data_IF_866153197594
#
_entry.id   IF_866153197594
#
_cell.length_a   1.000
_cell.length_b   1.000
_cell.length_c   1.000
_cell.angle_alpha   90.00
_cell.angle_beta   90.00
_cell.angle_gamma   90.00
#
_symmetry.space_group_name_H-M   'P 1'
#
loop_
_entity.id
_entity.type
_entity.pdbx_description
1 polymer ?
#
# COMPACT_ATOMS: atom_id res chain seq x y z
N UNK A 1 -1.73 -17.84 -15.70
CA UNK A 1 -0.24 -17.63 -16.05
C UNK A 1 0.17 -16.52 -15.11
N UNK A 2 1.71 -17.11 -15.14
CA UNK A 2 2.46 -16.16 -13.91
C UNK A 2 3.02 -15.10 -14.98
N UNK A 3 2.87 -13.79 -14.30
CA UNK A 3 3.23 -12.44 -15.05
C UNK A 3 5.02 -12.19 -14.92
N UNK A 4 5.41 -12.68 -13.76
CA UNK A 4 6.95 -12.51 -13.38
C UNK A 4 7.14 -10.94 -13.03
N UNK A 5 6.19 -10.15 -12.73
CA UNK A 5 6.05 -8.95 -11.87
C UNK A 5 6.44 -9.42 -10.27
N UNK A 6 7.40 -7.94 -10.17
CA UNK A 6 8.35 -7.91 -8.88
C UNK A 6 6.98 -7.42 -8.16
N UNK A 7 6.44 -7.60 -6.95
CA UNK A 7 5.22 -7.59 -5.96
C UNK A 7 5.55 -7.13 -4.45
N UNK A 8 5.19 -6.34 -3.96
CA UNK A 8 5.21 -6.10 -2.41
C UNK A 8 4.30 -7.47 -1.75
N UNK A 9 4.39 -8.71 -0.71
CA UNK A 9 3.48 -9.24 -0.27
C UNK A 9 3.42 -8.60 1.59
N UNK A 10 2.09 -8.14 2.15
CA UNK A 10 1.89 -8.04 3.00
C UNK A 10 1.50 -9.13 3.77
N UNK A 11 1.40 -10.33 4.50
CA UNK A 11 0.92 -11.15 5.82
C UNK A 11 0.36 -10.74 6.80
N UNK A 12 -1.25 -10.77 6.62
CA UNK A 12 -1.94 -10.03 7.72
C UNK A 12 -2.05 -11.15 8.46
N UNK A 13 -1.85 -12.07 9.50
CA UNK A 13 -2.06 -13.34 10.29
C UNK A 13 -3.59 -13.00 10.81
N UNK A 14 -4.43 -13.95 10.82
CA UNK A 14 -5.95 -13.61 11.46
C UNK A 14 -5.39 -14.25 13.26
N UNK A 15 -6.40 -13.15 14.09
CA UNK A 15 -5.94 -13.90 15.38
C UNK A 15 -6.81 -15.00 16.39
N UNK A 16 -8.08 -14.77 15.21
CA UNK A 16 -9.11 -15.63 15.73
C UNK A 16 -9.71 -16.74 14.15
N UNK A 17 -8.74 -17.73 13.85
CA UNK A 17 -8.62 -18.32 12.49
C UNK A 17 -10.08 -18.88 12.60
N UNK A 18 -10.71 -19.12 13.11
CA UNK A 18 -11.81 -19.77 13.50
C UNK A 18 -13.00 -18.93 13.21
N UNK A 19 -12.82 -17.77 13.38
CA UNK A 19 -14.37 -17.04 13.23
C UNK A 19 -13.87 -16.14 11.99
N UNK A 20 -13.06 -16.33 10.73
CA UNK A 20 -12.71 -15.90 9.41
C UNK A 20 -11.68 -14.93 9.81
N UNK A 21 -11.86 -13.99 8.64
CA UNK A 21 -11.36 -12.69 8.15
C UNK A 21 -12.36 -12.12 8.92
N UNK A 22 -11.48 -10.85 9.89
CA UNK A 22 -12.31 -9.85 10.64
C UNK A 22 -13.11 -8.23 9.22
N UNK A 23 -14.41 -8.67 10.00
CA UNK A 23 -15.23 -7.34 9.12
C UNK A 23 -14.65 -5.71 9.01
N UNK A 24 -13.36 -5.79 9.86
CA UNK A 24 -12.73 -4.41 9.88
C UNK A 24 -11.67 -4.85 8.39
N UNK A 25 -11.34 -5.73 8.46
CA UNK A 25 -9.78 -6.39 7.50
C UNK A 25 -10.29 -6.45 6.38
N UNK A 26 -11.74 -7.22 6.01
CA UNK A 26 -12.28 -6.81 4.45
C UNK A 26 -12.88 -5.12 4.04
N UNK A 27 -13.51 -4.73 5.12
CA UNK A 27 -13.73 -3.27 4.41
C UNK A 27 -12.95 -2.38 4.07
N UNK A 28 -11.04 -2.45 4.97
CA UNK A 28 -9.95 -2.39 4.39
C UNK A 28 -9.67 -2.93 2.70
N UNK A 29 -9.93 -4.04 2.15
CA UNK A 29 -9.52 -5.21 1.04
C UNK A 29 -10.61 -4.25 0.31
N UNK A 30 -11.84 -4.14 0.41
CA UNK A 30 -12.77 -3.64 -0.27
C UNK A 30 -12.19 -2.30 -0.73
N UNK A 31 -12.41 -1.78 0.38
CA UNK A 31 -11.41 0.18 0.05
C UNK A 31 -10.59 0.07 -1.18
N UNK A 32 -9.51 -0.96 -0.65
CA UNK A 32 -8.14 -0.72 -1.68
C UNK A 32 -8.68 -1.36 -2.89
N UNK A 33 -9.51 -2.18 -3.27
CA UNK A 33 -10.09 -2.62 -4.58
C UNK A 33 -11.00 -1.68 -5.23
N UNK A 34 -11.79 -0.91 -4.90
CA UNK A 34 -12.30 0.08 -5.41
C UNK A 34 -11.64 1.49 -5.78
N UNK A 35 -10.41 1.64 -5.17
CA UNK A 35 -8.96 2.72 -5.66
C UNK A 35 -8.95 2.21 -6.66
N UNK A 36 -9.64 3.32 -8.14
CA UNK A 36 -8.98 3.41 -9.39
C UNK A 36 -7.77 3.80 -8.88
N UNK A 37 -6.94 2.98 -10.57
CA UNK A 37 -5.30 3.11 -10.72
C UNK A 37 -5.02 4.63 -10.57
N UNK A 38 -3.97 5.34 -10.06
CA UNK A 38 -3.73 6.14 -9.87
C UNK A 38 -1.87 6.21 -9.09
N UNK A 39 -1.23 7.18 -10.33
CA UNK A 39 0.17 7.08 -10.04
C UNK A 39 0.88 7.68 -8.71
N UNK A 40 0.21 8.09 -7.96
CA UNK A 40 0.42 8.37 -6.42
C UNK A 40 -0.26 7.61 -5.40
N UNK A 41 -0.82 6.56 -5.54
CA UNK A 41 -1.68 5.35 -4.98
C UNK A 41 -0.75 4.12 -5.09
N UNK A 42 -0.62 3.33 -4.08
CA UNK A 42 0.22 2.27 -3.97
C UNK A 42 -0.91 1.23 -3.99
N UNK A 43 -0.93 0.04 -5.73
CA UNK A 43 -2.21 -0.50 -5.69
C UNK A 43 -2.13 -1.70 -5.36
N UNK A 44 -3.76 -2.09 -5.10
CA UNK A 44 -3.72 -3.21 -4.22
C UNK A 44 -3.63 -4.49 -5.59
N UNK A 45 -2.91 -5.65 -5.55
CA UNK A 45 -2.81 -6.52 -7.28
C UNK A 45 -3.86 -7.40 -6.89
N UNK A 46 -3.61 -7.77 -5.81
CA UNK A 46 -4.70 -9.26 -5.57
C UNK A 46 -4.77 -9.26 -3.88
N UNK A 47 -5.33 -9.93 -2.91
CA UNK A 47 -5.82 -10.25 -1.83
C UNK A 47 -6.11 -11.79 -1.59
N UNK A 48 -5.49 -12.26 -1.03
CA UNK A 48 -6.14 -13.73 -1.00
C UNK A 48 -5.51 -14.44 -0.13
N UNK A 49 -6.76 -15.46 0.56
CA UNK A 49 -5.82 -16.17 1.91
C UNK A 49 -5.23 -17.27 1.93
N UNK A 50 -3.85 -17.53 2.51
CA UNK A 50 -3.34 -18.61 2.99
C UNK A 50 -3.16 -19.14 4.33
N UNK A 51 -3.94 -20.41 4.07
CA UNK A 51 -4.05 -20.96 5.66
C UNK A 51 -5.09 -19.71 6.71
N UNK A 52 -3.91 -19.71 7.77
CA UNK A 52 -4.44 -18.42 9.14
C UNK A 52 -4.00 -17.09 8.59
N UNK A 53 -3.95 -16.82 7.53
CA UNK A 53 -3.18 -15.53 6.98
C UNK A 53 -3.64 -15.04 5.35
N UNK A 54 -4.20 -13.87 6.08
CA UNK A 54 -4.31 -12.58 4.48
C UNK A 54 -3.72 -12.31 3.78
N UNK A 55 -3.30 -12.74 2.61
CA UNK A 55 -1.49 -12.23 1.63
C UNK A 55 -2.49 -11.02 1.11
N UNK A 56 -1.52 -9.99 1.17
CA UNK A 56 -2.00 -8.78 0.23
C UNK A 56 -0.85 -8.53 -0.55
N UNK A 57 -1.14 -8.86 -1.88
CA UNK A 57 -0.07 -8.36 -2.98
C UNK A 57 -0.13 -7.09 -3.51
N UNK A 58 0.89 -6.24 -3.54
CA UNK A 58 0.99 -4.76 -3.89
C UNK A 58 2.30 -4.50 -5.21
N UNK A 59 1.57 -3.57 -5.70
CA UNK A 59 2.76 -2.95 -6.23
C UNK A 59 4.52 -2.54 -5.55
N UNK A 60 5.17 -3.46 -6.03
CA UNK A 60 6.80 -3.07 -5.04
C UNK A 60 7.35 -1.38 -5.16
N UNK A 61 7.87 -1.16 -4.00
CA UNK A 61 8.20 0.37 -4.35
C UNK A 61 9.76 0.33 -3.36
N UNK A 62 10.98 0.40 -4.07
CA UNK A 62 12.40 0.11 -3.53
C UNK A 62 11.86 0.31 -2.03
N UNK A 63 11.68 1.69 -1.29
CA UNK A 63 11.26 2.09 0.04
C UNK A 63 10.66 3.02 0.17
N UNK A 64 10.70 3.23 1.38
CA UNK A 64 9.87 4.73 1.94
C UNK A 64 10.23 5.91 2.62
N UNK A 65 9.24 7.38 2.92
CA UNK A 65 9.97 8.35 2.87
C UNK A 65 10.81 8.26 4.07
N UNK A 66 9.86 7.66 5.38
CA UNK A 66 10.80 7.75 6.91
C UNK A 66 11.90 6.67 6.46
N UNK A 67 12.66 5.96 5.36
CA UNK A 67 14.04 5.34 5.16
C UNK A 67 14.53 6.50 4.70
N UNK A 68 14.15 6.88 3.81
CA UNK A 68 14.28 7.93 3.07
C UNK A 68 15.45 9.38 4.17
N UNK A 69 14.23 9.67 4.53
CA UNK A 69 14.49 11.02 6.10
C UNK A 69 15.49 10.19 6.15
N UNK A 70 15.89 9.12 7.27
CA UNK A 70 17.37 8.70 7.89
C UNK A 70 17.95 8.66 7.21
N UNK A 71 18.49 8.72 6.00
CA UNK A 71 19.58 8.07 5.29
C UNK A 71 20.28 9.45 4.77
N UNK A 72 19.34 10.64 4.83
CA UNK A 72 19.96 11.80 3.81
C UNK A 72 20.96 12.59 5.02
N UNK A 73 21.72 13.31 5.11
CA UNK A 73 22.68 14.11 5.60
C UNK A 73 22.34 15.31 6.25
N UNK A 74 21.21 15.75 5.85
CA UNK A 74 21.21 16.96 5.48
C UNK A 74 19.24 17.02 5.14
N UNK A 75 18.40 17.84 5.61
CA UNK A 75 16.97 17.93 5.11
C UNK A 75 17.19 17.65 3.91
N UNK A 76 15.65 18.15 3.34
CA UNK A 76 15.09 17.66 2.32
C UNK A 76 14.98 19.27 1.27
N UNK A 77 15.73 19.55 0.33
CA UNK A 77 15.50 20.75 -0.55
C UNK A 77 14.07 21.51 0.13
N UNK A 78 13.99 22.74 -0.04
CA UNK A 78 12.11 22.77 -0.54
C UNK A 78 11.85 22.70 -1.79
N UNK A 79 12.23 22.39 -3.19
CA UNK A 79 11.45 21.86 -3.77
C UNK A 79 10.93 20.57 -3.89
N UNK A 80 11.76 19.60 -3.28
CA UNK A 80 11.98 18.18 -2.62
C UNK A 80 10.21 17.94 -1.77
N UNK A 81 10.57 18.91 -0.90
CA UNK A 81 9.42 19.03 0.28
C UNK A 81 8.28 19.43 -1.01
N UNK A 82 8.11 20.28 -1.77
CA UNK A 82 6.94 21.04 -2.18
C UNK A 82 6.30 19.36 -3.26
N UNK A 83 7.39 18.98 -4.43
CA UNK A 83 6.99 17.88 -4.84
C UNK A 83 6.51 16.60 -4.00
N UNK A 84 7.18 16.25 -3.13
CA UNK A 84 6.44 15.42 -2.37
C UNK A 84 4.64 15.31 -1.88
N UNK A 85 4.90 16.59 -1.09
CA UNK A 85 3.23 17.08 -0.15
C UNK A 85 2.63 17.13 -1.88
N UNK A 86 2.92 17.64 -3.06
CA UNK A 86 2.00 17.99 -3.94
C UNK A 86 1.51 16.39 -4.97
N UNK A 87 2.81 15.41 -4.74
CA UNK A 87 2.04 14.35 -5.31
C UNK A 87 0.96 13.15 -4.14
N UNK A 88 1.54 13.45 -2.90
CA UNK A 88 1.02 13.10 -1.27
C UNK A 88 -0.50 13.30 -1.68
N UNK A 89 -0.68 14.89 -2.09
CA UNK A 89 -2.34 15.83 -1.96
C UNK A 89 -2.49 15.29 -2.76
N UNK A 90 -2.22 14.78 -4.61
CA UNK A 90 -3.27 14.51 -5.56
C UNK A 90 -3.67 12.79 -5.33
N UNK A 91 -2.41 12.05 -4.68
CA UNK A 91 -2.93 10.86 -3.90
C UNK A 91 -4.20 10.93 -3.36
N UNK A 92 -4.19 11.44 -2.11
CA UNK A 92 -5.27 11.62 -1.26
C UNK A 92 -6.65 12.67 -1.67
N UNK A 93 -6.45 13.27 -2.65
CA UNK A 93 -7.69 14.01 -3.28
C UNK A 93 -7.97 12.68 -4.25
N UNK A 94 -7.45 11.81 -5.02
CA UNK A 94 -8.04 10.76 -5.79
C UNK A 94 -8.52 9.78 -4.86
N UNK A 95 -8.38 9.38 -3.45
CA UNK A 95 -8.78 8.74 -2.93
C UNK A 95 -10.11 9.08 -2.03
N UNK A 96 -10.16 10.23 -2.32
CA UNK A 96 -11.75 11.02 -1.71
C UNK A 96 -12.52 11.00 -2.57
N UNK A 97 -12.29 11.14 -3.96
CA UNK A 97 -13.61 10.86 -5.06
C UNK A 97 -14.55 9.54 -4.99
#
# INVERSE_FOLDING_TARGET
>A
PQTGELVALKKVPLRRPEEGVPPQTLREIKALREIEDHPHVVKLRAAFAQGPTVVLAFDYLVGDLGGLLRSIPAPLSPPRVRALMAMTLRGLGHCHQ
#
